data_IF_146470767772
#
_entry.id   IF_146470767772
#
_cell.length_a   1.000
_cell.length_b   1.000
_cell.length_c   1.000
_cell.angle_alpha   90.00
_cell.angle_beta   90.00
_cell.angle_gamma   90.00
#
_symmetry.space_group_name_H-M   'P 1'
#
loop_
_entity.id
_entity.type
_entity.pdbx_description
1 polymer ?
2 non-polymer ?
3 non-polymer ?
4 non-polymer ?
5 water ?
#
# COMPACT_ATOMS: atom_id res chain seq x y z
N UNK A 19 -0.50 -13.69 19.64
CA UNK A 19 0.34 -12.53 19.18
C UNK A 19 -0.56 -11.47 18.58
N UNK A 20 0.01 -10.30 18.34
CA UNK A 20 -0.77 -9.21 17.81
C UNK A 20 -1.07 -9.47 16.32
N UNK A 21 -2.25 -9.05 15.89
CA UNK A 21 -2.68 -9.25 14.52
C UNK A 21 -3.04 -7.90 13.88
N UNK A 22 -2.75 -7.75 12.58
CA UNK A 22 -3.07 -6.52 11.85
C UNK A 22 -3.65 -6.90 10.50
N UNK A 23 -4.80 -6.31 10.17
CA UNK A 23 -5.54 -6.55 8.95
C UNK A 23 -5.25 -5.36 8.04
N UNK A 24 -4.47 -5.59 6.98
CA UNK A 24 -4.06 -4.56 6.05
C UNK A 24 -4.81 -4.75 4.72
N UNK A 25 -5.03 -3.64 4.02
CA UNK A 25 -5.70 -3.70 2.71
C UNK A 25 -4.90 -2.85 1.71
N UNK A 26 -4.69 -3.40 0.51
CA UNK A 26 -3.95 -2.72 -0.55
C UNK A 26 -4.94 -2.32 -1.64
N UNK A 27 -5.03 -1.02 -1.90
CA UNK A 27 -5.98 -0.47 -2.86
C UNK A 27 -5.24 0.45 -3.84
N UNK A 28 -5.91 0.73 -4.97
CA UNK A 28 -5.36 1.57 -6.03
C UNK A 28 -5.79 1.09 -7.42
N UNK A 29 -5.50 1.92 -8.45
CA UNK A 29 -5.88 1.62 -9.80
C UNK A 29 -5.26 0.32 -10.33
N UNK A 30 -5.88 -0.24 -11.36
CA UNK A 30 -5.30 -1.41 -11.99
C UNK A 30 -3.90 -1.16 -12.53
N UNK A 31 -3.01 -2.11 -12.27
CA UNK A 31 -1.68 -2.10 -12.82
C UNK A 31 -0.65 -1.34 -12.02
N UNK A 32 -1.00 -0.83 -10.85
CA UNK A 32 -0.03 -0.04 -10.09
C UNK A 32 1.02 -0.85 -9.33
N UNK A 33 0.71 -2.12 -9.09
CA UNK A 33 1.59 -3.03 -8.36
C UNK A 33 1.05 -3.50 -7.01
N UNK A 34 -0.28 -3.44 -6.81
CA UNK A 34 -0.86 -3.96 -5.55
C UNK A 34 -0.43 -5.41 -5.28
N UNK A 35 -0.59 -6.25 -6.29
CA UNK A 35 -0.26 -7.66 -6.16
C UNK A 35 1.24 -7.81 -6.00
N UNK A 36 2.02 -7.10 -6.82
CA UNK A 36 3.48 -7.28 -6.77
C UNK A 36 3.99 -6.87 -5.41
N UNK A 37 3.41 -5.81 -4.83
CA UNK A 37 3.85 -5.36 -3.51
C UNK A 37 3.52 -6.43 -2.47
N UNK A 38 2.29 -6.93 -2.54
CA UNK A 38 1.82 -7.96 -1.59
C UNK A 38 2.67 -9.20 -1.67
N UNK A 39 2.89 -9.70 -2.88
CA UNK A 39 3.66 -10.94 -3.06
C UNK A 39 5.13 -10.75 -2.67
N UNK A 40 5.70 -9.59 -2.97
CA UNK A 40 7.05 -9.29 -2.48
C UNK A 40 7.07 -9.41 -0.94
N UNK A 41 6.11 -8.81 -0.25
CA UNK A 41 6.07 -8.91 1.23
C UNK A 41 5.90 -10.37 1.70
N UNK A 42 4.91 -11.05 1.13
CA UNK A 42 4.48 -12.37 1.65
C UNK A 42 5.44 -13.47 1.22
N UNK A 43 5.82 -13.47 -0.05
CA UNK A 43 6.58 -14.56 -0.65
C UNK A 43 8.02 -14.22 -1.01
N UNK A 44 8.42 -12.95 -0.85
CA UNK A 44 9.77 -12.53 -1.14
C UNK A 44 10.25 -12.73 -2.57
N UNK A 45 9.36 -12.46 -3.53
CA UNK A 45 9.73 -12.50 -4.92
C UNK A 45 8.86 -11.56 -5.71
N UNK A 46 9.41 -11.10 -6.83
CA UNK A 46 8.76 -10.16 -7.72
C UNK A 46 8.00 -10.89 -8.81
N UNK A 47 6.71 -10.58 -8.92
CA UNK A 47 5.88 -11.12 -9.98
C UNK A 47 5.90 -10.19 -11.17
N UNK A 48 6.35 -10.71 -12.30
CA UNK A 48 6.42 -9.94 -13.54
C UNK A 48 5.05 -9.77 -14.21
N UNK A 49 4.11 -10.59 -13.77
CA UNK A 49 2.71 -10.51 -14.16
C UNK A 49 1.92 -11.24 -13.09
N UNK A 50 0.69 -10.82 -12.86
CA UNK A 50 -0.14 -11.43 -11.85
C UNK A 50 -1.59 -11.11 -12.24
N UNK A 51 -2.38 -12.17 -12.45
CA UNK A 51 -3.79 -12.06 -12.94
C UNK A 51 -4.50 -10.88 -12.28
N UNK A 52 -4.87 -9.86 -13.06
CA UNK A 52 -5.41 -8.62 -12.45
C UNK A 52 -6.78 -8.81 -11.80
N UNK A 53 -7.39 -9.98 -12.01
CA UNK A 53 -8.68 -10.27 -11.40
C UNK A 53 -8.64 -11.03 -10.07
N UNK A 54 -7.47 -11.53 -9.66
CA UNK A 54 -7.35 -12.25 -8.41
C UNK A 54 -7.35 -11.26 -7.25
N UNK A 55 -8.39 -11.35 -6.45
CA UNK A 55 -8.46 -10.65 -5.18
C UNK A 55 -8.45 -11.71 -4.09
N UNK A 56 -7.53 -11.59 -3.16
CA UNK A 56 -7.39 -12.58 -2.07
C UNK A 56 -6.75 -11.95 -0.86
N UNK A 57 -6.89 -12.63 0.28
CA UNK A 57 -6.12 -12.31 1.45
C UNK A 57 -4.95 -13.26 1.57
N UNK A 58 -3.83 -12.68 1.97
CA UNK A 58 -2.56 -13.35 2.09
C UNK A 58 -2.06 -13.10 3.49
N UNK A 59 -1.68 -14.16 4.17
CA UNK A 59 -1.29 -14.10 5.57
C UNK A 59 0.20 -14.41 5.71
N UNK A 60 0.84 -13.85 6.75
CA UNK A 60 2.23 -14.16 7.06
C UNK A 60 2.50 -13.69 8.50
N UNK A 61 3.02 -14.60 9.34
CA UNK A 61 3.64 -14.20 10.59
C UNK A 61 5.01 -13.55 10.27
N UNK A 62 5.23 -12.35 10.78
CA UNK A 62 6.45 -11.58 10.57
C UNK A 62 6.93 -10.94 11.91
N UNK A 63 8.10 -10.29 11.88
CA UNK A 63 8.60 -9.49 13.02
C UNK A 63 8.73 -8.05 12.57
N UNK A 64 8.06 -7.14 13.28
CA UNK A 64 8.11 -5.72 12.97
C UNK A 64 8.60 -4.98 14.22
N UNK A 65 9.74 -4.32 14.10
CA UNK A 65 10.40 -3.65 15.21
C UNK A 65 10.63 -4.60 16.39
N UNK A 66 10.96 -5.85 16.08
CA UNK A 66 11.15 -6.86 17.14
C UNK A 66 9.88 -7.53 17.61
N UNK A 67 8.71 -7.05 17.17
CA UNK A 67 7.45 -7.60 17.63
C UNK A 67 6.95 -8.66 16.66
N UNK A 68 6.70 -9.85 17.18
CA UNK A 68 6.11 -10.91 16.37
C UNK A 68 4.62 -10.61 16.17
N UNK A 69 4.17 -10.64 14.94
CA UNK A 69 2.74 -10.43 14.69
C UNK A 69 2.31 -11.10 13.41
N UNK A 70 1.00 -11.16 13.23
CA UNK A 70 0.41 -11.80 12.09
C UNK A 70 -0.17 -10.69 11.24
N UNK A 71 0.23 -10.67 9.98
CA UNK A 71 -0.37 -9.79 8.99
C UNK A 71 -1.37 -10.57 8.17
N UNK A 72 -2.54 -9.97 7.95
CA UNK A 72 -3.52 -10.48 7.01
C UNK A 72 -3.71 -9.37 5.98
N UNK A 73 -3.31 -9.62 4.75
CA UNK A 73 -3.27 -8.55 3.71
C UNK A 73 -4.28 -8.85 2.63
N UNK A 74 -5.24 -7.95 2.46
CA UNK A 74 -6.20 -8.07 1.37
C UNK A 74 -5.65 -7.30 0.16
N UNK A 75 -5.29 -8.07 -0.87
CA UNK A 75 -4.89 -7.54 -2.17
C UNK A 75 -6.14 -7.40 -3.02
N UNK A 76 -6.61 -6.16 -3.19
CA UNK A 76 -7.85 -5.91 -3.91
C UNK A 76 -7.69 -5.90 -5.44
N UNK A 77 -8.79 -6.15 -6.16
CA UNK A 77 -8.81 -6.14 -7.61
C UNK A 77 -10.05 -5.39 -8.08
N UNK A 78 -9.93 -4.73 -9.22
CA UNK A 78 -10.99 -3.83 -9.71
C UNK A 78 -11.83 -4.52 -10.74
N UNK A 90 -12.78 -5.64 3.09
CA UNK A 90 -12.63 -4.19 3.04
C UNK A 90 -13.03 -3.54 4.37
N UNK A 91 -14.27 -3.80 4.83
CA UNK A 91 -14.81 -3.18 6.05
C UNK A 91 -14.04 -3.50 7.32
N UNK A 92 -13.39 -4.67 7.39
CA UNK A 92 -12.58 -5.05 8.55
C UNK A 92 -11.09 -4.63 8.49
N UNK A 93 -10.69 -4.02 7.38
CA UNK A 93 -9.32 -3.51 7.26
C UNK A 93 -9.01 -2.49 8.34
N UNK A 94 -7.85 -2.63 8.97
CA UNK A 94 -7.40 -1.73 10.05
C UNK A 94 -6.45 -0.64 9.56
N UNK A 95 -5.86 -0.85 8.38
CA UNK A 95 -4.94 0.12 7.77
C UNK A 95 -4.94 -0.16 6.28
N UNK A 96 -4.72 0.89 5.47
CA UNK A 96 -4.80 0.79 4.02
C UNK A 96 -3.57 1.41 3.34
N UNK A 97 -2.99 0.68 2.39
CA UNK A 97 -2.04 1.27 1.47
C UNK A 97 -2.78 1.76 0.24
N UNK A 98 -2.65 3.05 -0.07
CA UNK A 98 -3.23 3.65 -1.26
C UNK A 98 -2.08 3.77 -2.25
N UNK A 99 -2.10 2.93 -3.29
CA UNK A 99 -0.95 2.77 -4.18
C UNK A 99 -1.21 3.43 -5.54
N UNK A 100 -0.24 4.22 -6.00
CA UNK A 100 -0.19 4.64 -7.39
C UNK A 100 1.18 4.27 -7.97
N UNK A 101 1.30 4.37 -9.29
CA UNK A 101 2.57 4.11 -9.96
C UNK A 101 3.15 5.46 -10.39
N UNK A 102 4.45 5.64 -10.20
CA UNK A 102 5.07 6.92 -10.55
C UNK A 102 5.14 7.22 -12.06
N UNK A 103 4.89 6.20 -12.89
CA UNK A 103 4.78 6.36 -14.32
C UNK A 103 3.34 6.24 -14.78
N UNK A 104 2.36 6.58 -13.94
CA UNK A 104 0.95 6.49 -14.35
C UNK A 104 0.17 7.61 -13.67
N UNK A 105 0.12 8.72 -14.40
CA UNK A 105 -0.57 9.91 -13.90
C UNK A 105 -1.99 9.62 -13.46
N UNK A 106 -2.73 8.88 -14.30
CA UNK A 106 -4.14 8.57 -13.99
C UNK A 106 -4.29 7.82 -12.66
N UNK A 107 -3.32 6.93 -12.36
CA UNK A 107 -3.35 6.17 -11.12
C UNK A 107 -3.20 7.11 -9.92
N UNK A 108 -2.40 8.15 -10.08
CA UNK A 108 -2.26 9.17 -9.03
C UNK A 108 -3.57 9.94 -8.85
N UNK A 109 -4.15 10.38 -9.95
CA UNK A 109 -5.46 11.07 -9.94
C UNK A 109 -6.48 10.21 -9.20
N UNK A 110 -6.47 8.91 -9.43
CA UNK A 110 -7.46 8.02 -8.83
C UNK A 110 -7.32 7.80 -7.32
N UNK A 111 -6.18 8.12 -6.75
CA UNK A 111 -5.97 7.93 -5.30
C UNK A 111 -7.12 8.49 -4.46
N UNK A 112 -7.62 9.66 -4.83
CA UNK A 112 -8.66 10.30 -4.04
C UNK A 112 -9.94 9.46 -3.99
N UNK A 113 -10.25 8.74 -5.07
CA UNK A 113 -11.45 7.88 -5.08
C UNK A 113 -11.30 6.77 -4.03
N UNK A 114 -10.11 6.19 -3.97
CA UNK A 114 -9.82 5.12 -3.00
C UNK A 114 -9.81 5.63 -1.55
N UNK A 115 -9.19 6.77 -1.32
CA UNK A 115 -9.18 7.37 0.02
C UNK A 115 -10.61 7.63 0.52
N UNK A 116 -11.44 8.16 -0.35
CA UNK A 116 -12.83 8.44 -0.01
C UNK A 116 -13.60 7.15 0.24
N UNK A 117 -13.37 6.13 -0.60
CA UNK A 117 -13.95 4.78 -0.40
C UNK A 117 -13.65 4.29 1.00
N UNK A 118 -12.41 4.47 1.42
CA UNK A 118 -11.96 3.97 2.71
C UNK A 118 -12.63 4.74 3.86
N UNK A 119 -12.68 6.06 3.72
CA UNK A 119 -13.37 6.90 4.70
C UNK A 119 -14.83 6.44 4.86
N UNK A 120 -15.49 6.14 3.74
CA UNK A 120 -16.90 5.74 3.82
C UNK A 120 -17.07 4.34 4.39
N UNK A 121 -16.24 3.39 3.93
CA UNK A 121 -16.40 2.01 4.39
C UNK A 121 -16.11 1.88 5.89
N UNK A 122 -15.20 2.71 6.39
CA UNK A 122 -14.83 2.69 7.81
C UNK A 122 -15.61 3.69 8.63
N UNK A 123 -16.45 4.47 7.95
CA UNK A 123 -17.19 5.58 8.55
C UNK A 123 -16.29 6.38 9.47
N UNK A 124 -15.14 6.81 8.96
CA UNK A 124 -14.11 7.49 9.76
C UNK A 124 -13.12 8.28 8.90
N UNK A 125 -12.71 9.45 9.39
CA UNK A 125 -11.60 10.22 8.82
C UNK A 125 -10.21 9.82 9.36
N UNK A 126 -10.18 9.01 10.42
CA UNK A 126 -8.92 8.72 11.16
C UNK A 126 -8.30 7.35 10.82
N UNK A 127 -8.71 6.76 9.72
CA UNK A 127 -8.21 5.42 9.36
C UNK A 127 -6.68 5.43 9.02
N UNK A 128 -5.89 4.55 9.68
CA UNK A 128 -4.49 4.48 9.28
C UNK A 128 -4.34 4.22 7.79
N UNK A 129 -3.54 5.05 7.14
CA UNK A 129 -3.19 4.83 5.75
C UNK A 129 -1.82 5.38 5.41
N UNK A 130 -1.29 4.88 4.30
CA UNK A 130 0.01 5.29 3.78
C UNK A 130 -0.17 5.45 2.26
N UNK A 131 0.39 6.52 1.73
CA UNK A 131 0.41 6.76 0.29
C UNK A 131 1.68 6.10 -0.23
N UNK A 132 1.53 5.23 -1.24
CA UNK A 132 2.67 4.49 -1.84
C UNK A 132 2.82 4.88 -3.31
N UNK A 133 4.01 5.36 -3.67
CA UNK A 133 4.31 5.58 -5.08
C UNK A 133 5.22 4.46 -5.54
N UNK A 134 4.65 3.52 -6.29
CA UNK A 134 5.36 2.32 -6.69
C UNK A 134 6.02 2.44 -8.08
N UNK A 135 6.91 1.48 -8.41
CA UNK A 135 7.63 1.43 -9.71
C UNK A 135 8.73 2.52 -9.79
N UNK A 136 9.30 2.86 -8.63
CA UNK A 136 10.32 3.88 -8.53
C UNK A 136 11.64 3.49 -9.19
N UNK A 137 11.77 2.23 -9.57
CA UNK A 137 12.92 1.76 -10.37
C UNK A 137 12.91 2.34 -11.80
N UNK A 138 11.73 2.76 -12.27
CA UNK A 138 11.57 3.25 -13.65
C UNK A 138 11.94 4.71 -13.85
N UNK A 139 12.60 5.02 -14.98
CA UNK A 139 13.01 6.43 -15.21
C UNK A 139 11.91 7.33 -15.83
N UNK A 140 10.79 6.71 -16.18
CA UNK A 140 9.73 7.31 -16.99
C UNK A 140 8.68 7.92 -16.06
N UNK A 141 9.14 8.76 -15.16
CA UNK A 141 8.31 9.31 -14.11
C UNK A 141 7.39 10.38 -14.67
N UNK A 142 6.09 10.22 -14.39
CA UNK A 142 5.09 11.20 -14.78
C UNK A 142 4.27 11.73 -13.60
N UNK A 143 4.55 11.23 -12.40
CA UNK A 143 4.10 11.85 -11.15
C UNK A 143 5.33 12.21 -10.34
N UNK A 144 5.54 13.50 -10.13
CA UNK A 144 6.77 13.92 -9.49
C UNK A 144 6.66 13.88 -7.98
N UNK A 145 7.82 14.04 -7.37
CA UNK A 145 7.96 13.88 -5.95
C UNK A 145 7.22 14.99 -5.23
N UNK A 146 7.13 16.18 -5.86
CA UNK A 146 6.32 17.30 -5.30
C UNK A 146 4.83 16.95 -5.28
N UNK A 147 4.33 16.38 -6.38
CA UNK A 147 2.94 15.98 -6.43
C UNK A 147 2.64 15.04 -5.30
N UNK A 148 3.51 14.04 -5.14
CA UNK A 148 3.23 12.93 -4.21
C UNK A 148 3.29 13.43 -2.79
N UNK A 149 4.36 14.21 -2.48
CA UNK A 149 4.52 14.76 -1.13
C UNK A 149 3.40 15.73 -0.76
N UNK A 150 2.99 16.59 -1.68
CA UNK A 150 1.87 17.50 -1.39
C UNK A 150 0.56 16.77 -1.17
N UNK A 151 0.32 15.69 -1.93
CA UNK A 151 -0.89 14.89 -1.69
C UNK A 151 -0.86 14.29 -0.28
N UNK A 152 0.24 13.65 0.08
CA UNK A 152 0.37 13.03 1.39
C UNK A 152 0.13 14.08 2.51
N UNK A 153 0.68 15.27 2.31
CA UNK A 153 0.47 16.35 3.29
C UNK A 153 -1.01 16.77 3.35
N UNK A 154 -1.69 16.76 2.20
CA UNK A 154 -3.15 17.02 2.13
C UNK A 154 -3.99 16.01 2.93
N UNK A 155 -3.49 14.78 3.03
CA UNK A 155 -4.15 13.71 3.75
C UNK A 155 -3.64 13.50 5.19
N UNK A 156 -2.54 14.18 5.53
CA UNK A 156 -1.82 13.96 6.80
C UNK A 156 -1.30 12.53 6.98
N UNK A 157 -0.82 11.91 5.90
CA UNK A 157 -0.30 10.53 5.98
C UNK A 157 1.12 10.43 5.39
N UNK A 158 1.87 9.37 5.75
CA UNK A 158 3.19 9.14 5.20
C UNK A 158 3.14 8.82 3.73
N UNK A 159 4.14 9.32 2.99
CA UNK A 159 4.40 8.91 1.60
C UNK A 159 5.65 8.04 1.56
N UNK A 160 5.53 6.88 0.93
CA UNK A 160 6.66 5.93 0.77
C UNK A 160 6.83 5.57 -0.68
N UNK A 161 8.06 5.74 -1.22
CA UNK A 161 8.41 5.35 -2.58
C UNK A 161 8.86 3.90 -2.54
N UNK A 162 8.26 3.08 -3.41
CA UNK A 162 8.61 1.66 -3.47
C UNK A 162 8.92 1.20 -4.90
N UNK A 163 9.63 0.09 -4.96
CA UNK A 163 9.76 -0.76 -6.15
C UNK A 163 9.52 -2.21 -5.73
N UNK A 164 8.39 -2.78 -6.14
CA UNK A 164 8.10 -4.24 -5.96
C UNK A 164 9.16 -5.03 -6.71
N UNK A 165 9.73 -4.45 -7.78
CA UNK A 165 10.74 -5.15 -8.58
C UNK A 165 12.04 -5.38 -7.82
N UNK A 166 12.52 -4.34 -7.16
CA UNK A 166 13.82 -4.40 -6.44
C UNK A 166 13.66 -4.68 -4.95
N UNK A 167 12.44 -4.47 -4.44
CA UNK A 167 12.04 -4.59 -3.03
C UNK A 167 12.29 -3.32 -2.21
N UNK A 168 12.90 -2.29 -2.79
CA UNK A 168 13.03 -1.04 -2.11
C UNK A 168 11.69 -0.52 -1.60
N UNK A 169 11.69 -0.11 -0.34
CA UNK A 169 10.52 0.45 0.32
C UNK A 169 9.38 -0.48 0.69
N UNK A 170 9.42 -1.75 0.25
CA UNK A 170 8.22 -2.60 0.37
C UNK A 170 7.90 -2.87 1.84
N UNK A 171 8.88 -3.36 2.57
CA UNK A 171 8.71 -3.51 4.05
C UNK A 171 8.33 -2.22 4.75
N UNK A 172 9.02 -1.13 4.40
CA UNK A 172 8.75 0.18 4.96
C UNK A 172 7.28 0.58 4.76
N UNK A 173 6.73 0.32 3.57
CA UNK A 173 5.34 0.70 3.31
C UNK A 173 4.36 -0.06 4.22
N UNK A 174 4.49 -1.39 4.24
CA UNK A 174 3.62 -2.19 5.07
C UNK A 174 3.87 -1.95 6.57
N UNK A 175 5.13 -1.89 6.97
CA UNK A 175 5.44 -1.78 8.40
C UNK A 175 5.08 -0.40 8.93
N UNK A 176 5.27 0.64 8.12
CA UNK A 176 4.84 1.99 8.53
C UNK A 176 3.35 2.00 8.80
N UNK A 177 2.59 1.33 7.91
CA UNK A 177 1.17 1.18 8.14
C UNK A 177 0.87 0.48 9.48
N UNK A 178 1.53 -0.65 9.73
CA UNK A 178 1.42 -1.28 11.05
C UNK A 178 1.72 -0.32 12.21
N UNK A 179 2.78 0.47 12.09
CA UNK A 179 3.14 1.42 13.17
C UNK A 179 2.03 2.50 13.28
N UNK A 180 1.42 2.89 12.16
CA UNK A 180 0.24 3.83 12.16
C UNK A 180 -0.94 3.20 12.92
N UNK A 181 -1.16 1.89 12.75
CA UNK A 181 -2.24 1.17 13.44
C UNK A 181 -1.94 1.08 14.92
N UNK A 182 -0.70 0.75 15.26
CA UNK A 182 -0.26 0.80 16.64
C UNK A 182 -0.56 2.14 17.29
N UNK A 183 -0.22 3.23 16.60
CA UNK A 183 -0.45 4.58 17.15
C UNK A 183 -1.93 4.80 17.39
N UNK A 184 -2.71 4.44 16.39
CA UNK A 184 -4.16 4.58 16.38
C UNK A 184 -4.80 3.80 17.52
N UNK A 185 -4.30 2.59 17.75
CA UNK A 185 -4.76 1.78 18.86
C UNK A 185 -4.32 2.44 20.17
X LIG B 1 -3.48 -7.38 -8.67
X LIG C 1 11.23 -10.02 18.91
X LIG D 1 -8.66 -16.53 0.20
X LIG E 1 3.01 16.55 -15.11
X LIG F 1 -2.15 -4.54 -9.69
X LIG F 1 -3.19 -4.55 -10.82
X LIG F 1 -2.19 -5.78 -8.83
X LIG F 1 -2.13 -3.22 -8.95
X LIG F 1 -0.69 -4.55 -10.36
X LIG F 1 0.31 -5.79 -10.53
X LIG F 1 -0.39 -6.90 -11.23
X LIG F 1 0.98 -6.13 -9.19
X LIG F 1 1.47 -5.10 -11.44
X LIG F 1 1.17 -4.74 -12.79
X LIG F 1 2.42 -4.80 -13.66
X LIG F 1 3.39 -3.90 -13.15
X LIG F 1 3.06 -6.18 -13.63
X LIG F 1 3.60 -6.47 -14.93
X LIG F 1 4.16 -6.06 -12.59
X LIG F 1 5.28 -6.96 -12.75
X LIG F 1 4.57 -4.60 -12.79
X LIG F 1 5.14 -4.02 -11.58
X LIG F 1 4.57 -4.03 -10.34
X LIG F 1 5.38 -3.38 -9.47
X LIG F 1 6.45 -2.92 -10.18
X LIG F 1 7.66 -2.13 -9.90
X LIG F 1 7.91 -1.71 -8.76
X LIG F 1 8.51 -1.84 -10.94
X LIG F 1 8.30 -2.29 -12.22
X LIG F 1 9.17 -1.97 -13.19
X LIG F 1 7.19 -2.99 -12.57
X LIG F 1 6.28 -3.33 -11.58
X LIG G 1 11.72 -3.98 11.59
X LIG H 1 -7.36 -7.76 5.58
X LIG I 1 -8.48 -1.23 -5.13
X LIG J 1 -4.20 4.31 -7.72
X LIG K 1 11.78 -3.79 1.56
X LIG L 1 -4.10 12.24 -15.01
X LIG M 1 -11.46 11.83 -7.08
X LIG N 1 10.44 -0.85 8.06
#
# INVERSE_FOLDING_TARGET
MHHHHHHSSGRENLYFQGMTEYKLVVVGAGGVGKSALTIQLIQNHFVDEYDPTIEDSYRKQVVIDGETCLLDILDTAGQEEYSAMRDQYMRTGEGFLCVFAINNSKSFADINLYREQIKRVKDSDDVPMVLVGNKCDLPTRTVDTKQAHELAKSYGIPFIETSAKTRQGVEDAFYTLVREIRQYRMKKLN
MG MG
MG MG
MG MG
MG MG
GDP PB O1B O2B O3B O3A PA O1A O2A O5' C5' C4' O4' C3' O3' C2' O2' C1' N9 C8 N7 C5 C6 O6 N1 C2 N2 N3 C4
UNX UNK
UNX UNK
UNX UNK
UNX UNK
UNX UNK
UNX UNK
UNX UNK
UNX UNK
#
